data_IF_443870342184
#
_entry.id   IF_443870342184
#
_cell.length_a   1.000
_cell.length_b   1.000
_cell.length_c   1.000
_cell.angle_alpha   90.00
_cell.angle_beta   90.00
_cell.angle_gamma   90.00
#
_symmetry.space_group_name_H-M   'P 1'
#
loop_
_entity.id
_entity.type
_entity.pdbx_description
1 polymer ?
#
# COMPACT_ATOMS: atom_id res chain seq x y z
N UNK A 1 -15.19 -10.02 -0.19
CA UNK A 1 -13.62 -9.01 0.19
C UNK A 1 -14.17 -8.62 -1.40
N UNK A 2 -14.42 -7.09 -0.95
CA UNK A 2 -14.83 -6.17 -2.17
C UNK A 2 -13.57 -6.13 -3.32
N UNK A 3 -13.73 -6.39 -4.57
CA UNK A 3 -12.40 -6.38 -5.22
C UNK A 3 -12.30 -4.78 -5.53
N UNK A 4 -10.69 -4.29 -4.95
CA UNK A 4 -10.64 -2.92 -5.61
C UNK A 4 -9.53 -2.89 -6.74
N UNK A 5 -10.09 -1.95 -7.86
CA UNK A 5 -9.12 -2.07 -9.33
C UNK A 5 -8.30 -0.72 -8.89
N UNK A 6 -7.08 -1.10 -9.94
CA UNK A 6 -5.90 0.02 -9.87
C UNK A 6 -6.24 1.08 -9.85
N UNK A 7 -7.12 1.56 -10.55
CA UNK A 7 -7.86 2.77 -10.43
C UNK A 7 -8.07 3.44 -9.09
N UNK A 8 -9.05 2.39 -8.66
CA UNK A 8 -9.52 2.93 -7.11
C UNK A 8 -8.76 2.78 -6.20
N UNK A 9 -7.37 2.05 -6.40
CA UNK A 9 -6.62 1.69 -5.04
C UNK A 9 -6.01 3.05 -5.43
N UNK A 10 -5.48 3.71 -6.63
CA UNK A 10 -4.45 4.63 -6.39
C UNK A 10 -5.35 6.25 -5.87
N UNK A 11 -6.86 6.13 -6.28
CA UNK A 11 -7.67 7.19 -5.65
C UNK A 11 -7.63 7.50 -4.32
N UNK A 12 -7.71 6.06 -3.59
CA UNK A 12 -7.28 5.70 -2.52
C UNK A 12 -6.37 6.25 -1.60
N UNK A 13 -5.40 5.86 -2.38
CA UNK A 13 -3.79 6.22 -1.76
C UNK A 13 -3.60 7.90 -2.10
N UNK A 14 -3.85 7.98 -2.59
CA UNK A 14 -4.05 9.77 -3.15
C UNK A 14 -4.95 10.64 -2.11
N UNK A 15 -6.15 9.96 -1.85
CA UNK A 15 -7.02 10.70 -0.96
C UNK A 15 -6.31 10.26 0.78
N UNK A 16 -5.67 9.26 0.79
CA UNK A 16 -4.99 9.06 2.34
C UNK A 16 -3.70 10.57 2.73
N UNK A 17 -3.60 10.97 1.63
CA UNK A 17 -2.64 12.00 1.16
C UNK A 17 -3.23 13.06 1.90
N UNK A 18 -4.76 13.60 1.60
CA UNK A 18 -5.36 14.29 2.10
C UNK A 18 -6.44 14.27 3.47
N UNK A 19 -7.01 13.15 3.58
CA UNK A 19 -7.56 12.79 4.35
C UNK A 19 -6.25 11.94 5.85
N UNK A 20 -5.73 12.51 6.85
CA UNK A 20 -4.81 12.18 7.78
C UNK A 20 -5.83 11.38 9.08
N UNK A 21 -5.11 10.84 9.80
CA UNK A 21 -5.62 10.50 10.77
C UNK A 21 -6.58 11.21 11.55
N UNK A 22 -6.37 12.24 11.81
CA UNK A 22 -7.02 13.53 12.97
C UNK A 22 -8.00 13.48 12.10
N UNK A 23 -8.52 13.40 10.43
CA UNK A 23 -9.70 14.14 10.02
C UNK A 23 -10.91 13.37 10.85
N UNK A 24 -11.80 14.52 10.96
CA UNK A 24 -13.52 13.56 11.26
C UNK A 24 -14.02 13.46 10.23
N UNK A 25 -14.58 12.18 10.08
CA UNK A 25 -15.06 11.39 9.33
C UNK A 25 -14.52 10.91 8.17
N UNK A 26 -13.40 10.40 8.43
CA UNK A 26 -12.23 10.18 7.69
C UNK A 26 -12.13 9.18 6.36
N UNK A 27 -13.65 8.51 6.67
CA UNK A 27 -13.72 6.97 6.15
C UNK A 27 -14.84 7.54 5.15
N UNK A 28 -16.03 8.22 5.84
CA UNK A 28 -17.51 9.07 4.93
C UNK A 28 -16.44 9.54 4.11
N UNK A 29 -15.37 10.71 3.81
CA UNK A 29 -14.87 11.33 2.94
C UNK A 29 -13.57 10.82 2.08
N UNK A 30 -13.08 9.68 2.63
CA UNK A 30 -12.38 8.71 1.45
C UNK A 30 -13.55 8.43 0.76
N UNK A 31 -14.67 7.71 1.03
CA UNK A 31 -15.67 7.35 0.18
C UNK A 31 -16.09 8.10 -0.72
N UNK A 32 -16.15 9.59 0.07
CA UNK A 32 -16.43 10.26 -1.17
C UNK A 32 -15.63 10.75 -2.11
N UNK A 33 -14.34 10.39 -1.53
CA UNK A 33 -13.27 10.85 -2.76
C UNK A 33 -13.16 9.88 -3.59
N UNK A 34 -13.84 8.45 -3.47
CA UNK A 34 -13.44 7.65 -4.36
C UNK A 34 -15.11 7.61 -5.70
N UNK A 35 -15.62 8.61 -4.73
CA UNK A 35 -17.31 9.06 -6.22
C UNK A 35 -17.89 7.86 -5.54
N UNK A 36 -18.28 7.62 -4.39
CA UNK A 36 -18.90 6.97 -3.78
C UNK A 36 -19.14 5.70 -3.70
N UNK A 37 -17.97 4.41 -4.97
CA UNK A 37 -18.00 4.08 -5.32
C UNK A 37 -18.34 2.27 -4.47
N UNK A 38 -16.93 2.84 -3.30
CA UNK A 38 -17.49 1.84 -1.81
C UNK A 38 -17.68 2.50 -0.76
N UNK A 39 -17.86 1.77 0.06
CA UNK A 39 -18.60 2.33 1.67
C UNK A 39 -17.50 2.49 2.19
N UNK A 40 -17.65 4.07 3.44
CA UNK A 40 -17.34 3.78 4.41
C UNK A 40 -16.61 2.96 5.13
N UNK A 41 -17.53 1.59 5.71
CA UNK A 41 -16.78 0.76 6.13
C UNK A 41 -15.78 -0.28 5.14
N UNK A 42 -16.41 -0.48 3.60
CA UNK A 42 -15.15 -1.17 2.81
C UNK A 42 -13.79 -0.46 3.09
N UNK A 43 -13.72 0.95 2.76
CA UNK A 43 -12.54 1.71 2.80
C UNK A 43 -12.00 1.56 3.89
N UNK A 44 -12.69 1.72 5.38
CA UNK A 44 -11.73 1.57 6.37
C UNK A 44 -11.04 -0.19 6.55
N UNK A 45 -11.97 -1.13 6.03
CA UNK A 45 -11.36 -2.38 5.57
C UNK A 45 -10.37 -2.63 5.02
N UNK A 46 -10.16 -2.12 3.89
CA UNK A 46 -8.94 -1.67 3.05
C UNK A 46 -7.89 -0.89 3.46
N UNK A 47 -8.28 -0.35 4.45
CA UNK A 47 -6.94 0.14 4.87
C UNK A 47 -6.19 -0.19 6.04
N UNK A 48 -7.51 -1.07 7.00
CA UNK A 48 -6.78 -2.22 7.63
C UNK A 48 -5.82 -3.11 7.60
N UNK A 49 -6.04 -3.45 5.79
CA UNK A 49 -5.22 -4.87 5.58
C UNK A 49 -4.18 -3.78 4.67
N UNK A 50 -3.84 -2.42 4.51
CA UNK A 50 -2.84 -1.89 4.11
C UNK A 50 -2.24 -1.91 4.96
N UNK A 51 -2.38 -1.17 6.54
CA UNK A 51 -1.51 -1.55 7.77
C UNK A 51 -1.05 -2.95 7.73
N UNK A 52 -1.68 -4.04 7.75
CA UNK A 52 -1.20 -5.08 7.91
C UNK A 52 -0.45 -5.98 7.31
N UNK A 53 0.07 -5.65 5.58
CA UNK A 53 0.35 -5.52 4.68
C UNK A 53 2.00 -4.78 5.48
N UNK A 54 1.74 -3.44 5.53
CA UNK A 54 2.83 -2.84 6.14
C UNK A 54 3.78 -3.63 7.22
N UNK A 55 3.08 -3.60 8.33
CA UNK A 55 3.65 -4.44 9.47
C UNK A 55 4.29 -5.94 9.12
N UNK A 56 3.54 -6.57 8.18
CA UNK A 56 4.40 -7.76 7.68
C UNK A 56 5.41 -7.55 7.06
N UNK A 57 5.77 -6.42 6.15
CA UNK A 57 6.89 -6.08 5.22
C UNK A 57 8.03 -5.54 6.34
N UNK A 58 7.62 -4.69 7.65
CA UNK A 58 8.31 -4.18 8.22
C UNK A 58 9.02 -5.16 9.16
N UNK A 59 8.25 -6.54 9.36
CA UNK A 59 8.89 -7.49 10.65
C UNK A 59 9.39 -8.42 9.64
N UNK A 60 9.74 -8.47 8.52
CA UNK A 60 10.45 -9.07 7.63
C UNK A 60 9.50 -10.54 7.34
N UNK A 61 8.43 -10.57 7.66
CA UNK A 61 7.44 -11.78 7.57
C UNK A 61 7.01 -11.86 5.84
N UNK A 62 7.59 -11.06 5.04
CA UNK A 62 7.34 -11.28 3.87
C UNK A 62 9.03 -11.92 3.00
N UNK A 63 8.92 -12.97 2.41
CA UNK A 63 9.81 -13.62 1.99
C UNK A 63 10.34 -12.81 0.47
N UNK A 64 11.53 -12.07 0.49
CA UNK A 64 11.92 -11.58 -0.31
C UNK A 64 12.54 -12.73 -1.74
N UNK A 65 12.09 -11.74 -3.22
CA UNK A 65 12.21 -12.37 -4.26
C UNK A 65 13.67 -13.03 -4.39
N UNK A 66 14.16 -13.70 -4.80
CA UNK A 66 15.27 -14.68 -5.07
C UNK A 66 15.93 -13.78 -6.70
N UNK A 67 15.51 -12.35 -6.25
CA UNK A 67 16.77 -11.64 -7.59
C UNK A 67 17.93 -12.01 -7.97
N UNK A 68 17.99 -12.44 -8.92
CA UNK A 68 19.26 -13.00 -9.46
C UNK A 68 20.24 -12.32 -9.34
N UNK A 69 21.50 -12.53 -8.58
CA UNK A 69 22.67 -11.68 -8.72
C UNK A 69 23.71 -11.35 -9.86
N UNK A 70 23.41 -10.24 -10.01
CA UNK A 70 24.65 -10.37 -11.37
C UNK A 70 25.78 -10.88 -10.71
N UNK A 71 26.63 -11.35 -11.41
CA UNK A 71 27.91 -11.14 -11.31
C UNK A 71 28.71 -10.39 -11.60
N UNK A 72 28.84 -9.66 -9.86
CA UNK A 72 29.82 -8.42 -9.63
C UNK A 72 31.60 -8.50 -10.18
N UNK A 73 31.59 -7.67 -11.54
CA UNK A 73 32.97 -7.93 -11.81
C UNK A 73 33.86 -7.56 -11.31
N UNK A 74 34.72 -8.35 -10.34
CA UNK A 74 35.76 -7.96 -9.11
C UNK A 74 36.84 -7.78 -9.94
N UNK A 75 37.38 -6.24 -10.42
CA UNK A 75 38.52 -6.35 -11.07
C UNK A 75 39.47 -6.56 -10.23
N UNK A 76 39.90 -7.88 -10.42
CA UNK A 76 41.28 -8.20 -8.88
C UNK A 76 42.71 -8.05 -10.19
N UNK A 77 43.12 -6.54 -9.86
CA UNK A 77 44.18 -6.20 -10.24
C UNK A 77 45.53 -7.40 -9.31
N UNK A 78 46.33 -7.99 -10.35
CA UNK A 78 47.52 -8.81 -9.95
C UNK A 78 48.66 -7.88 -10.13
N UNK A 79 49.19 -7.78 -9.10
CA UNK A 79 50.40 -7.03 -9.22
C UNK A 79 51.21 -8.23 -9.01
#
# INVERSE_FOLDING_TARGET
MASWTSKENKLFENALQIYTEDTPERWEKLAGALGNTKTAQQVKLHYEKLVEDIMAIERGAIPLPKYKKNPSKSNRMMA
#
